data_IF_129175741173
#
_entry.id   IF_129175741173
#
_cell.length_a   1.000
_cell.length_b   1.000
_cell.length_c   1.000
_cell.angle_alpha   90.00
_cell.angle_beta   90.00
_cell.angle_gamma   90.00
#
_symmetry.space_group_name_H-M   'P 1'
#
loop_
_entity.id
_entity.type
_entity.pdbx_description
1 polymer ?
#
# COMPACT_ATOMS: atom_id res chain seq x y z
N UNK A 1 -80.68 -25.23 26.08
CA UNK A 1 -82.07 -26.21 25.61
C UNK A 1 -83.23 -25.02 25.34
N UNK A 2 -83.96 -25.20 24.34
CA UNK A 2 -84.16 -26.10 23.12
C UNK A 2 -83.80 -24.80 21.85
N UNK A 3 -83.66 -25.30 20.59
CA UNK A 3 -83.95 -25.68 19.57
C UNK A 3 -85.40 -25.65 19.06
N UNK A 4 -85.29 -25.39 18.06
CA UNK A 4 -86.18 -25.66 16.48
C UNK A 4 -85.58 -24.47 15.80
N UNK A 5 -85.15 -24.61 14.35
CA UNK A 5 -85.32 -25.85 13.06
C UNK A 5 -86.55 -24.68 11.87
N UNK A 6 -85.92 -25.37 11.28
CA UNK A 6 -87.19 -25.65 9.44
C UNK A 6 -87.33 -23.73 9.30
N UNK A 7 -86.51 -23.41 7.97
CA UNK A 7 -86.88 -23.78 6.68
C UNK A 7 -87.34 -23.41 5.54
N UNK A 8 -87.25 -22.80 4.88
CA UNK A 8 -87.68 -22.73 3.38
C UNK A 8 -87.37 -21.28 2.72
N UNK A 9 -86.21 -21.58 1.71
CA UNK A 9 -86.50 -21.89 0.47
C UNK A 9 -86.98 -20.85 -0.53
N UNK A 10 -86.03 -20.77 -1.69
CA UNK A 10 -86.85 -20.34 -2.95
C UNK A 10 -87.44 -19.09 -2.79
N UNK A 11 -86.87 -17.90 -4.27
CA UNK A 11 -85.91 -18.38 -5.32
C UNK A 11 -84.93 -17.10 -5.94
N UNK A 12 -83.94 -17.56 -6.10
CA UNK A 12 -83.37 -16.40 -7.55
C UNK A 12 -84.09 -16.33 -8.70
N UNK A 13 -83.59 -14.94 -9.17
CA UNK A 13 -83.52 -15.19 -10.89
C UNK A 13 -82.00 -14.79 -10.79
N UNK A 14 -81.52 -15.48 -11.98
CA UNK A 14 -80.42 -15.19 -12.51
C UNK A 14 -80.90 -13.82 -13.65
N UNK A 15 -79.62 -13.42 -13.85
CA UNK A 15 -79.41 -12.22 -14.46
C UNK A 15 -77.55 -12.44 -15.01
N UNK A 16 -77.46 -13.39 -15.75
CA UNK A 16 -76.07 -13.57 -16.19
C UNK A 16 -76.46 -11.73 -17.31
N UNK A 17 -75.74 -11.39 -17.07
CA UNK A 17 -74.75 -10.31 -18.14
C UNK A 17 -73.79 -11.07 -18.54
N UNK A 18 -73.41 -11.13 -20.35
CA UNK A 18 -72.53 -12.02 -20.63
C UNK A 18 -71.28 -10.43 -20.21
N UNK A 19 -70.88 -11.26 -19.56
CA UNK A 19 -69.11 -10.59 -19.36
C UNK A 19 -68.55 -10.90 -20.52
N UNK A 20 -68.07 -10.02 -21.35
CA UNK A 20 -67.06 -10.35 -22.73
C UNK A 20 -65.96 -11.33 -22.04
N UNK A 21 -65.65 -11.99 -22.90
CA UNK A 21 -64.42 -12.78 -23.00
C UNK A 21 -63.46 -11.44 -22.11
N UNK A 22 -62.64 -12.18 -21.42
CA UNK A 22 -61.55 -11.43 -20.29
C UNK A 22 -60.52 -12.60 -21.49
N UNK A 23 -59.91 -12.85 -22.72
CA UNK A 23 -59.08 -12.94 -23.48
C UNK A 23 -57.68 -12.40 -22.95
N UNK A 24 -56.97 -13.46 -21.56
CA UNK A 24 -55.88 -13.46 -21.09
C UNK A 24 -54.91 -12.66 -22.27
N UNK A 25 -54.32 -11.73 -22.66
CA UNK A 25 -53.24 -11.26 -23.67
C UNK A 25 -52.38 -12.26 -23.37
N UNK A 26 -51.95 -13.27 -23.88
CA UNK A 26 -51.11 -14.08 -24.02
C UNK A 26 -49.95 -13.52 -24.83
N UNK A 27 -49.06 -12.74 -23.78
CA UNK A 27 -48.05 -12.55 -25.01
C UNK A 27 -47.36 -13.54 -26.09
N UNK A 28 -47.12 -13.54 -27.14
CA UNK A 28 -46.43 -13.50 -27.75
C UNK A 28 -45.01 -14.59 -27.35
N UNK A 29 -45.32 -15.66 -28.00
CA UNK A 29 -43.72 -16.66 -27.73
C UNK A 29 -42.48 -15.74 -27.82
N UNK A 30 -41.79 -15.65 -26.83
CA UNK A 30 -40.48 -15.02 -26.95
C UNK A 30 -39.48 -15.75 -27.51
N UNK A 31 -39.06 -15.95 -28.66
CA UNK A 31 -38.00 -16.59 -29.40
C UNK A 31 -36.88 -15.67 -30.20
N UNK A 32 -36.57 -14.87 -30.39
CA UNK A 32 -35.57 -13.94 -30.37
C UNK A 32 -35.26 -12.71 -29.50
N UNK A 33 -33.86 -12.56 -29.83
CA UNK A 33 -33.52 -11.12 -29.12
C UNK A 33 -34.15 -9.71 -28.97
N UNK A 34 -34.45 -9.36 -30.67
CA UNK A 34 -35.41 -8.54 -30.74
C UNK A 34 -36.56 -8.97 -29.88
N UNK A 35 -37.38 -9.66 -30.00
CA UNK A 35 -38.82 -10.04 -29.04
C UNK A 35 -38.29 -9.71 -28.05
N UNK A 36 -37.34 -10.34 -27.46
CA UNK A 36 -37.10 -9.79 -25.65
C UNK A 36 -37.00 -8.38 -25.77
N UNK A 37 -36.10 -8.09 -25.85
CA UNK A 37 -36.13 -6.33 -25.98
C UNK A 37 -36.88 -5.77 -25.96
N UNK A 38 -37.81 -5.94 -27.25
CA UNK A 38 -39.45 -5.17 -27.42
C UNK A 38 -40.13 -5.34 -25.99
N UNK A 39 -40.66 -6.30 -25.56
CA UNK A 39 -40.70 -6.85 -24.48
C UNK A 39 -40.49 -5.99 -23.26
N UNK A 40 -38.90 -6.40 -23.33
CA UNK A 40 -38.50 -5.24 -22.07
C UNK A 40 -39.08 -3.74 -21.74
N UNK A 41 -39.27 -3.02 -23.17
CA UNK A 41 -39.73 -2.27 -23.49
C UNK A 41 -41.36 -1.44 -23.04
N UNK A 42 -41.92 -2.72 -23.01
CA UNK A 42 -43.25 -2.89 -23.12
C UNK A 42 -44.16 -3.01 -22.00
N UNK A 43 -42.74 -3.44 -20.33
CA UNK A 43 -42.85 -3.41 -19.43
C UNK A 43 -42.36 -2.23 -18.81
N UNK A 44 -41.46 -0.96 -19.52
CA UNK A 44 -41.51 0.24 -18.87
C UNK A 44 -41.19 0.22 -17.65
N UNK A 45 -39.62 -0.74 -17.53
CA UNK A 45 -38.55 -0.33 -16.04
C UNK A 45 -39.33 -1.94 -15.27
N UNK A 46 -40.49 -2.33 -15.12
CA UNK A 46 -40.56 -3.33 -14.60
C UNK A 46 -39.84 -4.64 -14.44
N UNK A 47 -39.68 -5.42 -13.02
CA UNK A 47 -38.63 -6.44 -13.05
C UNK A 47 -39.07 -7.34 -14.63
N UNK A 48 -38.08 -7.70 -15.65
CA UNK A 48 -37.92 -8.36 -16.57
C UNK A 48 -37.50 -9.75 -15.88
N UNK A 49 -37.06 -11.20 -16.58
CA UNK A 49 -36.48 -12.37 -16.01
C UNK A 49 -36.30 -13.22 -17.50
N UNK A 50 -35.16 -13.87 -17.98
CA UNK A 50 -35.05 -14.53 -19.35
C UNK A 50 -35.90 -16.22 -18.51
N UNK A 51 -36.48 -16.62 -19.15
CA UNK A 51 -37.05 -18.08 -18.33
C UNK A 51 -35.94 -19.27 -19.21
N UNK A 52 -35.10 -19.73 -18.40
CA UNK A 52 -34.09 -21.00 -19.00
C UNK A 52 -34.70 -21.71 -20.60
N UNK A 53 -35.61 -21.58 -20.67
CA UNK A 53 -35.97 -22.52 -22.36
C UNK A 53 -35.76 -21.28 -22.89
N UNK A 54 -36.43 -19.95 -23.16
CA UNK A 54 -36.05 -18.82 -23.87
C UNK A 54 -34.72 -18.00 -24.39
N UNK A 55 -33.39 -18.22 -22.71
CA UNK A 55 -32.74 -17.98 -23.02
C UNK A 55 -31.97 -19.12 -23.69
N UNK A 56 -32.25 -19.86 -23.78
CA UNK A 56 -31.50 -21.26 -24.95
C UNK A 56 -32.04 -21.48 -26.04
N UNK A 57 -33.12 -20.56 -26.71
CA UNK A 57 -33.75 -20.63 -27.72
C UNK A 57 -32.86 -19.51 -28.28
N UNK A 58 -32.71 -17.96 -27.63
CA UNK A 58 -32.63 -17.02 -28.41
C UNK A 58 -30.80 -17.02 -28.20
N UNK A 59 -30.22 -17.95 -27.55
CA UNK A 59 -28.63 -17.93 -27.57
C UNK A 59 -27.91 -18.74 -28.61
N UNK A 60 -29.03 -19.50 -29.40
CA UNK A 60 -28.80 -20.11 -30.62
C UNK A 60 -28.68 -18.75 -31.39
N UNK A 61 -29.10 -18.09 -31.59
CA UNK A 61 -29.45 -17.09 -32.56
C UNK A 61 -29.00 -15.38 -32.22
N UNK A 62 -28.00 -15.06 -31.17
CA UNK A 62 -28.51 -13.90 -30.22
C UNK A 62 -28.51 -12.63 -31.24
N UNK A 63 -27.82 -12.18 -32.23
CA UNK A 63 -27.53 -11.13 -32.92
C UNK A 63 -28.62 -10.84 -33.70
N UNK A 64 -28.98 -9.15 -33.12
CA UNK A 64 -29.58 -8.01 -33.69
C UNK A 64 -28.90 -7.75 -35.08
N UNK A 65 -30.31 -8.07 -36.36
CA UNK A 65 -29.96 -6.96 -37.32
C UNK A 65 -29.96 -5.35 -37.32
N UNK A 66 -29.20 -5.20 -37.89
CA UNK A 66 -29.62 -3.18 -37.77
C UNK A 66 -30.79 -3.20 -37.96
N UNK A 67 -31.44 -3.59 -39.25
CA UNK A 67 -33.08 -2.83 -38.93
C UNK A 67 -33.89 -3.28 -37.35
N UNK A 68 -33.27 -4.55 -36.79
CA UNK A 68 -33.80 -4.65 -35.77
C UNK A 68 -33.63 -3.34 -34.48
N UNK A 69 -32.21 -3.51 -34.37
CA UNK A 69 -31.87 -2.43 -34.01
C UNK A 69 -32.68 -1.46 -33.75
N UNK A 70 -32.45 -0.57 -35.31
CA UNK A 70 -32.98 1.09 -35.69
C UNK A 70 -34.49 0.73 -34.59
N UNK A 71 -35.40 -0.19 -35.18
CA UNK A 71 -36.58 -0.42 -34.53
C UNK A 71 -36.88 -0.03 -33.03
N UNK A 72 -35.72 -0.99 -32.29
CA UNK A 72 -35.28 -0.99 -30.62
C UNK A 72 -34.84 0.15 -30.27
N UNK A 73 -34.03 1.26 -31.32
CA UNK A 73 -33.56 2.11 -30.66
C UNK A 73 -34.96 3.12 -31.04
N UNK A 74 -36.01 3.28 -31.71
CA UNK A 74 -36.83 3.65 -32.03
C UNK A 74 -37.78 3.72 -30.63
N UNK A 75 -38.08 2.65 -30.01
CA UNK A 75 -38.33 2.51 -28.74
C UNK A 75 -37.67 3.17 -27.91
N UNK A 76 -36.51 3.07 -27.75
CA UNK A 76 -35.48 3.09 -26.52
C UNK A 76 -35.83 4.82 -26.10
N UNK A 77 -36.31 5.96 -27.49
CA UNK A 77 -36.31 6.70 -27.48
C UNK A 77 -37.37 7.43 -26.69
N UNK A 78 -38.86 6.35 -26.48
CA UNK A 78 -39.73 6.55 -25.80
C UNK A 78 -39.46 6.31 -24.21
N UNK A 79 -38.10 5.59 -23.92
CA UNK A 79 -37.87 5.60 -22.25
C UNK A 79 -36.94 6.83 -21.92
N UNK A 80 -37.73 8.00 -21.76
CA UNK A 80 -36.90 8.63 -21.26
C UNK A 80 -36.14 9.35 -19.85
N UNK A 81 -36.59 8.25 -18.87
CA UNK A 81 -36.18 7.52 -17.58
C UNK A 81 -35.23 6.73 -17.65
N UNK A 82 -34.76 6.41 -18.88
CA UNK A 82 -33.41 5.29 -18.40
C UNK A 82 -34.55 3.80 -17.73
N UNK A 83 -35.59 3.87 -17.41
CA UNK A 83 -35.73 2.62 -16.48
C UNK A 83 -35.27 1.25 -17.34
N UNK A 84 -35.65 1.24 -18.28
CA UNK A 84 -35.20 -0.16 -19.05
C UNK A 84 -34.29 -0.97 -19.12
N UNK A 85 -32.92 0.15 -19.90
CA UNK A 85 -31.77 0.05 -19.45
C UNK A 85 -31.18 -0.98 -18.18
N UNK A 86 -31.71 -0.46 -16.66
CA UNK A 86 -31.60 -0.91 -15.99
C UNK A 86 -31.52 -2.09 -15.40
N UNK A 87 -32.97 -2.61 -15.80
CA UNK A 87 -33.57 -4.03 -15.83
C UNK A 87 -32.76 -4.65 -16.73
N UNK A 88 -32.43 -3.88 -17.83
CA UNK A 88 -31.54 -4.95 -18.71
C UNK A 88 -30.17 -5.56 -18.25
N UNK A 89 -29.44 -4.71 -17.73
CA UNK A 89 -28.75 -4.97 -17.28
C UNK A 89 -28.54 -5.81 -16.03
N UNK A 90 -29.43 -5.54 -15.14
CA UNK A 90 -29.70 -6.43 -14.23
C UNK A 90 -30.44 -8.11 -14.48
N UNK A 91 -30.24 -8.03 -15.70
CA UNK A 91 -31.41 -9.64 -16.01
C UNK A 91 -29.50 -9.91 -17.03
N UNK A 92 -29.22 -9.35 -17.96
CA UNK A 92 -27.69 -9.58 -18.19
C UNK A 92 -26.80 -10.59 -16.73
N UNK A 93 -26.82 -10.35 -15.68
CA UNK A 93 -26.08 -11.01 -14.20
C UNK A 93 -26.57 -12.20 -14.26
N UNK A 94 -27.88 -12.80 -14.69
CA UNK A 94 -28.96 -13.37 -14.10
C UNK A 94 -28.53 -14.46 -15.42
N UNK A 95 -28.05 -14.13 -16.10
CA UNK A 95 -27.73 -15.36 -18.04
C UNK A 95 -25.90 -15.23 -17.60
N UNK A 96 -26.38 -17.14 -17.71
CA UNK A 96 -24.93 -17.69 -17.25
C UNK A 96 -24.82 -18.72 -18.73
N UNK A 97 -23.41 -18.69 -18.69
CA UNK A 97 -23.16 -19.47 -19.95
C UNK A 97 -23.28 -19.21 -21.29
N UNK A 98 -23.67 -18.18 -21.06
CA UNK A 98 -24.11 -17.47 -22.88
C UNK A 98 -23.54 -16.34 -22.90
N UNK A 99 -21.78 -16.03 -23.35
CA UNK A 99 -21.27 -14.48 -23.11
C UNK A 99 -21.98 -14.10 -24.51
N UNK A 100 -22.00 -14.61 -25.82
CA UNK A 100 -22.57 -13.58 -26.97
C UNK A 100 -23.62 -13.14 -26.55
N UNK A 101 -24.90 -13.70 -25.78
CA UNK A 101 -26.04 -13.29 -25.65
C UNK A 101 -25.81 -11.82 -24.63
N UNK A 102 -25.11 -12.10 -23.82
CA UNK A 102 -24.76 -10.85 -22.83
C UNK A 102 -24.75 -9.74 -23.57
N UNK A 103 -22.91 -9.93 -24.52
CA UNK A 103 -22.40 -8.88 -24.88
C UNK A 103 -23.63 -8.43 -26.05
N UNK A 104 -24.23 -9.25 -27.00
CA UNK A 104 -24.98 -8.37 -27.77
C UNK A 104 -26.19 -7.71 -26.81
N UNK A 105 -26.90 -7.74 -25.72
CA UNK A 105 -27.67 -6.88 -25.06
C UNK A 105 -26.90 -6.24 -24.11
N UNK A 106 -25.94 -6.09 -23.63
CA UNK A 106 -24.72 -4.95 -23.39
C UNK A 106 -24.00 -4.12 -24.46
N UNK A 107 -24.28 -4.81 -25.31
CA UNK A 107 -23.98 -3.31 -26.87
C UNK A 107 -25.41 -2.80 -27.29
N UNK A 108 -26.38 -3.39 -27.02
CA UNK A 108 -27.57 -2.41 -27.03
C UNK A 108 -27.64 -1.39 -26.16
N UNK A 109 -27.78 -2.16 -25.02
CA UNK A 109 -27.62 -1.00 -23.85
C UNK A 109 -26.91 -0.24 -23.56
N UNK A 110 -25.84 0.08 -24.33
CA UNK A 110 -24.30 1.28 -24.68
C UNK A 110 -25.12 1.91 -25.39
N UNK A 111 -25.24 1.63 -26.70
CA UNK A 111 -25.79 2.01 -27.68
C UNK A 111 -27.36 3.31 -27.28
N UNK A 112 -27.84 2.52 -26.46
CA UNK A 112 -29.26 3.39 -26.02
C UNK A 112 -28.73 4.45 -24.89
N UNK A 113 -27.38 4.31 -24.07
CA UNK A 113 -27.44 5.10 -23.39
C UNK A 113 -25.87 6.13 -24.01
N UNK A 114 -25.69 5.86 -24.81
CA UNK A 114 -24.49 7.09 -25.62
C UNK A 114 -26.14 7.95 -26.86
N UNK A 115 -26.81 7.29 -26.79
CA UNK A 115 -27.57 8.04 -27.40
C UNK A 115 -28.92 9.02 -26.73
N UNK A 116 -28.67 8.75 -25.43
CA UNK A 116 -29.38 9.72 -24.62
C UNK A 116 -28.91 11.07 -24.48
N UNK A 117 -29.76 11.72 -24.18
CA UNK A 117 -29.60 13.26 -23.78
C UNK A 117 -28.57 13.25 -23.08
N UNK A 118 -28.80 13.24 -21.19
CA UNK A 118 -28.10 12.86 -20.16
C UNK A 118 -26.88 12.51 -20.58
N UNK A 119 -26.22 11.63 -21.61
CA UNK A 119 -25.10 11.41 -21.83
C UNK A 119 -23.92 11.71 -23.09
N UNK A 120 -24.80 12.75 -23.66
CA UNK A 120 -24.58 13.57 -24.80
C UNK A 120 -23.89 15.01 -24.45
N UNK A 121 -24.48 15.22 -23.22
CA UNK A 121 -23.77 16.51 -22.53
C UNK A 121 -22.38 16.84 -22.55
N UNK A 122 -21.87 17.87 -23.14
CA UNK A 122 -20.51 17.87 -22.98
C UNK A 122 -19.33 18.20 -21.70
N UNK A 123 -20.06 18.00 -20.44
CA UNK A 123 -20.05 17.92 -19.07
C UNK A 123 -19.08 16.25 -19.27
N UNK A 124 -19.71 15.22 -19.23
CA UNK A 124 -20.05 14.05 -19.77
C UNK A 124 -19.18 13.51 -20.64
N UNK A 125 -17.76 13.68 -20.43
CA UNK A 125 -16.76 12.75 -21.53
C UNK A 125 -16.83 11.26 -21.31
N UNK A 126 -17.77 10.87 -22.24
CA UNK A 126 -18.16 9.12 -22.28
C UNK A 126 -17.74 8.76 -21.36
N UNK A 127 -19.24 8.84 -19.84
CA UNK A 127 -19.13 8.16 -18.54
C UNK A 127 -18.50 6.96 -18.50
N UNK A 128 -19.09 5.61 -19.50
CA UNK A 128 -19.07 3.98 -19.43
C UNK A 128 -17.64 4.05 -19.64
N UNK A 129 -16.57 4.76 -20.37
CA UNK A 129 -15.48 4.64 -20.57
C UNK A 129 -14.46 5.49 -19.92
N UNK A 130 -14.73 6.36 -18.95
CA UNK A 130 -13.97 7.05 -18.53
C UNK A 130 -12.67 6.31 -17.67
N UNK A 131 -11.61 6.37 -17.25
CA UNK A 131 -10.78 5.91 -16.62
C UNK A 131 -11.33 6.25 -15.12
N UNK A 132 -11.25 6.93 -14.58
CA UNK A 132 -12.37 7.38 -13.33
C UNK A 132 -13.71 6.97 -13.41
N UNK A 133 -14.17 5.94 -13.12
CA UNK A 133 -15.37 5.20 -12.45
C UNK A 133 -15.97 5.88 -11.67
N UNK A 134 -15.95 6.83 -10.45
CA UNK A 134 -16.61 6.53 -9.44
C UNK A 134 -16.48 8.66 -9.83
N UNK A 135 -15.22 9.46 -10.65
CA UNK A 135 -15.32 10.71 -10.81
C UNK A 135 -16.67 10.74 -12.01
N UNK A 136 -16.61 10.00 -12.88
CA UNK A 136 -17.58 9.83 -13.70
C UNK A 136 -19.34 9.80 -13.40
N UNK A 137 -19.45 9.08 -12.64
CA UNK A 137 -20.55 8.76 -11.55
C UNK A 137 -21.21 10.10 -11.07
N UNK A 138 -20.02 10.91 -10.22
CA UNK A 138 -20.05 11.92 -9.70
C UNK A 138 -20.42 12.63 -10.35
N UNK A 139 -20.06 13.32 -11.51
CA UNK A 139 -20.12 14.32 -12.21
C UNK A 139 -21.79 13.76 -13.16
N UNK A 140 -21.70 13.34 -13.16
CA UNK A 140 -23.33 12.36 -13.72
C UNK A 140 -24.27 12.78 -12.62
N UNK A 141 -24.15 12.21 -11.58
CA UNK A 141 -25.01 12.89 -10.50
C UNK A 141 -25.13 14.25 -9.99
N UNK A 142 -24.59 15.06 -10.40
CA UNK A 142 -23.90 16.93 -9.95
C UNK A 142 -24.24 17.49 -11.35
N UNK A 143 -24.89 16.56 -12.52
CA UNK A 143 -24.58 17.23 -14.00
C UNK A 143 -26.51 17.94 -13.82
N UNK A 144 -26.49 19.09 -14.15
CA UNK A 144 -27.74 19.68 -14.58
C UNK A 144 -28.28 18.78 -16.12
N UNK A 145 -29.15 18.26 -15.44
CA UNK A 145 -30.05 17.04 -16.17
C UNK A 145 -31.32 17.73 -17.23
N UNK A 146 -31.34 19.06 -16.21
CA UNK A 146 -32.86 19.80 -16.90
C UNK A 146 -32.44 20.40 -18.13
N UNK A 147 -32.13 19.46 -19.25
CA UNK A 147 -32.23 19.49 -20.78
C UNK A 147 -33.41 19.64 -21.32
N UNK A 148 -34.11 18.31 -20.57
CA UNK A 148 -35.41 18.46 -21.52
C UNK A 148 -36.76 19.32 -20.57
N UNK A 149 -36.63 20.21 -21.26
CA UNK A 149 -38.09 21.72 -21.60
C UNK A 149 -39.26 20.83 -20.61
N UNK A 150 -39.45 19.59 -20.12
CA UNK A 150 -40.74 18.62 -20.31
C UNK A 150 -40.68 18.19 -19.08
N UNK A 151 -39.78 17.46 -18.15
CA UNK A 151 -39.54 16.85 -17.02
C UNK A 151 -40.09 17.26 -15.81
N UNK A 152 -40.94 16.72 -14.88
CA UNK A 152 -40.98 17.29 -13.49
C UNK A 152 -40.10 17.03 -12.08
N UNK A 153 -40.28 18.02 -11.72
CA UNK A 153 -38.96 17.61 -10.32
C UNK A 153 -38.69 16.34 -9.68
N UNK A 154 -39.98 15.65 -9.98
CA UNK A 154 -39.18 14.10 -9.30
C UNK A 154 -39.13 13.02 -10.17
N UNK A 155 -39.07 13.59 -11.25
CA UNK A 155 -38.98 12.60 -13.01
C UNK A 155 -37.57 12.92 -12.85
N UNK A 156 -37.30 14.32 -12.61
CA UNK A 156 -35.47 14.47 -12.91
C UNK A 156 -35.08 13.38 -11.73
N UNK A 157 -35.51 13.58 -10.81
CA UNK A 157 -34.72 12.78 -9.79
C UNK A 157 -34.55 11.50 -10.30
N UNK A 158 -35.72 10.50 -10.68
CA UNK A 158 -35.67 9.14 -10.93
C UNK A 158 -34.90 9.14 -12.27
N UNK A 159 -35.03 10.09 -12.95
CA UNK A 159 -33.88 10.41 -14.21
C UNK A 159 -32.28 9.89 -13.54
N UNK A 160 -31.90 10.91 -12.62
CA UNK A 160 -30.66 10.82 -12.65
C UNK A 160 -30.62 9.54 -11.63
N UNK A 161 -31.37 8.97 -10.75
CA UNK A 161 -31.70 7.87 -10.48
C UNK A 161 -30.92 6.58 -11.10
N UNK A 162 -31.86 6.56 -12.06
CA UNK A 162 -32.08 5.58 -12.98
C UNK A 162 -30.47 5.46 -13.95
N UNK A 163 -29.94 6.83 -14.12
CA UNK A 163 -28.72 6.94 -14.95
C UNK A 163 -27.35 6.66 -14.35
N UNK A 164 -27.37 7.39 -12.66
CA UNK A 164 -26.37 6.37 -12.36
C UNK A 164 -26.39 4.93 -12.17
N UNK A 165 -27.49 4.65 -11.38
CA UNK A 165 -27.81 2.99 -11.56
C UNK A 165 -27.50 1.95 -12.93
N UNK A 166 -27.57 2.52 -13.55
CA UNK A 166 -27.18 2.28 -15.32
C UNK A 166 -25.68 2.14 -15.67
N UNK A 167 -25.17 3.21 -15.17
CA UNK A 167 -23.69 3.34 -15.05
C UNK A 167 -22.96 2.59 -13.41
N UNK A 168 -23.32 2.69 -12.66
CA UNK A 168 -22.91 1.39 -11.76
C UNK A 168 -23.04 0.32 -11.93
N UNK A 169 -24.39 -0.15 -12.83
CA UNK A 169 -24.60 -1.14 -13.30
C UNK A 169 -23.62 -2.09 -14.38
N UNK A 170 -23.29 -1.14 -15.00
CA UNK A 170 -22.35 -0.98 -16.09
C UNK A 170 -20.84 -1.10 -15.56
N UNK A 171 -20.36 -0.71 -14.83
CA UNK A 171 -18.83 -0.72 -14.36
C UNK A 171 -19.02 -2.04 -13.32
N UNK A 172 -19.90 -2.46 -13.07
CA UNK A 172 -20.05 -4.14 -12.45
C UNK A 172 -19.59 -4.73 -12.92
N UNK A 173 -20.48 -4.92 -14.55
CA UNK A 173 -20.57 -5.66 -15.54
C UNK A 173 -18.93 -5.43 -16.52
N UNK A 174 -18.54 -4.74 -16.38
CA UNK A 174 -17.23 -4.57 -17.02
C UNK A 174 -16.02 -4.19 -16.52
N UNK A 175 -15.97 -3.71 -15.33
CA UNK A 175 -15.20 -3.50 -14.71
C UNK A 175 -15.00 -4.37 -13.20
N UNK A 176 -16.08 -5.05 -12.93
CA UNK A 176 -16.08 -5.95 -11.85
C UNK A 176 -16.18 -5.39 -10.30
N UNK A 177 -16.68 -4.60 -10.70
CA UNK A 177 -17.00 -3.07 -9.22
C UNK A 177 -18.20 -4.61 -8.25
N UNK A 178 -17.34 -4.22 -7.08
CA UNK A 178 -18.42 -5.21 -6.09
C UNK A 178 -19.47 -4.32 -4.92
N UNK A 179 -20.25 -5.47 -4.95
CA UNK A 179 -21.86 -4.70 -4.63
C UNK A 179 -21.28 -3.31 -3.26
N UNK A 180 -20.50 -3.82 -2.68
CA UNK A 180 -20.11 -3.20 -1.50
C UNK A 180 -19.35 -1.49 -1.98
N UNK A 181 -19.03 -1.74 -3.17
CA UNK A 181 -18.43 -0.46 -3.73
C UNK A 181 -19.43 0.78 -4.18
N UNK A 182 -20.46 -0.61 -5.46
CA UNK A 182 -21.85 0.41 -5.77
C UNK A 182 -22.17 0.84 -4.42
N UNK A 183 -22.42 0.33 -3.59
CA UNK A 183 -23.16 0.82 -2.33
C UNK A 183 -22.79 2.05 -1.42
N UNK A 184 -21.53 1.66 -1.52
CA UNK A 184 -20.74 3.22 -0.75
C UNK A 184 -20.63 4.45 -1.85
N UNK A 185 -20.79 4.45 -3.53
CA UNK A 185 -20.84 5.54 -4.00
C UNK A 185 -22.29 6.26 -4.03
N UNK A 186 -23.56 4.69 -3.97
CA UNK A 186 -24.62 5.24 -4.35
C UNK A 186 -24.51 5.97 -2.87
N UNK A 187 -24.19 5.66 -1.80
CA UNK A 187 -24.44 6.64 -0.49
C UNK A 187 -24.29 7.83 -0.34
N UNK A 188 -22.76 7.83 -0.87
CA UNK A 188 -21.93 8.92 -0.73
C UNK A 188 -22.47 9.83 -1.63
N UNK A 189 -23.03 10.19 -3.06
CA UNK A 189 -23.25 10.62 -4.01
C UNK A 189 -24.61 11.40 -3.94
N UNK A 190 -25.63 9.92 -3.60
CA UNK A 190 -26.85 9.88 -4.13
C UNK A 190 -27.87 10.17 -2.81
N UNK A 191 -27.64 8.76 -2.02
CA UNK A 191 -28.50 8.56 -0.99
C UNK A 191 -28.58 10.10 0.43
N UNK A 192 -27.42 9.87 0.41
CA UNK A 192 -26.66 10.89 1.38
C UNK A 192 -27.87 12.44 1.38
N UNK A 193 -27.67 12.82 0.01
CA UNK A 193 -28.44 14.42 -0.46
C UNK A 193 -29.66 14.18 -0.31
N UNK A 194 -30.11 13.25 -0.41
CA UNK A 194 -32.05 12.51 -0.58
C UNK A 194 -32.37 12.97 1.18
N UNK A 195 -31.19 12.98 2.54
CA UNK A 195 -31.82 13.18 3.78
C UNK A 195 -32.12 14.82 3.67
N UNK A 196 -33.18 14.58 4.41
CA UNK A 196 -34.23 15.66 4.71
C UNK A 196 -33.42 16.51 5.66
N UNK A 197 -33.17 18.01 5.39
CA UNK A 197 -32.46 19.03 5.91
C UNK A 197 -33.01 19.34 7.05
N UNK A 198 -34.34 18.64 7.85
CA UNK A 198 -35.64 18.68 8.34
C UNK A 198 -34.83 18.44 10.26
N UNK A 199 -35.09 19.42 11.28
CA UNK A 199 -35.06 19.69 12.76
C UNK A 199 -36.31 18.99 13.02
N UNK A 200 -36.97 18.57 12.35
CA UNK A 200 -38.11 18.08 12.89
C UNK A 200 -37.94 16.75 13.11
N UNK A 201 -38.26 15.81 14.58
CA UNK A 201 -37.82 14.38 15.00
C UNK A 201 -39.05 13.56 14.12
N UNK A 202 -40.23 14.07 13.79
CA UNK A 202 -41.01 13.74 13.57
C UNK A 202 -40.77 13.21 11.78
N UNK A 203 -40.41 13.97 11.00
CA UNK A 203 -39.94 13.41 9.56
C UNK A 203 -39.08 12.53 9.80
N UNK A 204 -37.89 12.58 10.67
CA UNK A 204 -36.95 11.52 10.49
C UNK A 204 -37.52 10.46 10.94
N UNK A 205 -38.22 10.18 11.90
CA UNK A 205 -39.03 8.71 12.45
C UNK A 205 -39.99 8.29 11.42
N UNK A 206 -40.72 9.50 10.50
CA UNK A 206 -41.50 8.52 9.31
C UNK A 206 -40.52 8.22 8.50
N UNK A 207 -39.70 8.99 7.93
CA UNK A 207 -38.82 8.63 7.08
C UNK A 207 -37.74 6.98 7.10
N UNK A 208 -37.75 7.02 8.58
CA UNK A 208 -37.23 5.60 8.70
C UNK A 208 -38.40 4.67 8.98
N UNK A 209 -39.53 4.96 9.03
CA UNK A 209 -40.71 3.61 9.27
C UNK A 209 -41.41 3.10 8.08
N UNK A 210 -41.35 4.30 7.26
CA UNK A 210 -42.18 4.07 6.28
C UNK A 210 -41.30 3.78 4.87
N UNK A 211 -40.38 3.10 5.15
CA UNK A 211 -38.80 2.57 4.27
C UNK A 211 -39.81 1.08 3.69
N UNK A 212 -39.73 1.19 2.23
CA UNK A 212 -40.78 0.18 1.18
C UNK A 212 -40.24 -1.32 0.97
N UNK A 213 -38.43 -0.99 1.06
CA UNK A 213 -37.93 -2.08 0.74
C UNK A 213 -36.95 -2.20 1.92
N UNK A 214 -37.26 -3.42 2.29
CA UNK A 214 -36.78 -3.58 3.85
C UNK A 214 -35.05 -4.36 3.52
N UNK A 215 -35.13 -5.03 2.02
CA UNK A 215 -34.11 -6.10 1.60
C UNK A 215 -33.17 -5.33 0.97
N UNK A 216 -33.86 -4.53 0.19
CA UNK A 216 -32.39 -3.09 -0.10
C UNK A 216 -31.54 -2.85 0.96
N UNK A 217 -33.06 -1.82 1.84
CA UNK A 217 -31.98 -1.39 2.81
C UNK A 217 -30.85 -2.49 3.62
N UNK A 218 -31.36 -3.60 4.30
CA UNK A 218 -30.26 -4.85 5.03
C UNK A 218 -29.12 -4.83 3.88
N UNK A 219 -29.55 -4.63 2.77
CA UNK A 219 -28.48 -4.82 1.93
C UNK A 219 -27.05 -4.00 2.02
N UNK A 220 -27.70 -2.78 2.06
CA UNK A 220 -26.77 -1.72 2.67
C UNK A 220 -26.43 -1.54 3.46
N UNK A 221 -26.89 -1.87 4.42
CA UNK A 221 -26.61 -1.51 6.05
C UNK A 221 -25.49 -2.77 6.09
N UNK A 222 -25.85 -4.24 5.76
CA UNK A 222 -24.53 -4.95 5.31
C UNK A 222 -23.42 -4.57 4.84
N UNK A 223 -23.61 -4.09 3.78
CA UNK A 223 -22.33 -3.91 3.34
C UNK A 223 -21.71 -2.58 4.12
N UNK A 224 -22.17 -1.59 4.79
CA UNK A 224 -21.68 -0.69 5.69
C UNK A 224 -20.63 -1.32 6.20
N UNK A 225 -21.28 -2.29 7.46
CA UNK A 225 -20.95 -3.42 8.64
C UNK A 225 -19.76 -3.68 8.21
N UNK A 226 -20.00 -4.71 6.96
CA UNK A 226 -18.48 -5.38 6.54
C UNK A 226 -17.39 -4.21 6.35
N UNK A 227 -17.43 -3.21 5.89
CA UNK A 227 -16.44 -2.51 5.42
C UNK A 227 -16.25 -1.55 6.60
N UNK A 228 -16.77 -1.55 7.97
CA UNK A 228 -16.41 -1.35 9.09
C UNK A 228 -15.38 -2.15 9.76
N UNK A 229 -16.12 -3.42 9.87
CA UNK A 229 -15.45 -4.37 10.23
C UNK A 229 -14.33 -4.65 9.81
N UNK A 230 -13.79 -4.69 8.25
CA UNK A 230 -12.47 -4.61 7.44
C UNK A 230 -11.95 -3.43 7.68
N UNK A 231 -12.33 -2.11 8.02
CA UNK A 231 -11.61 -0.89 8.04
C UNK A 231 -11.12 -1.34 10.12
N UNK A 232 -11.55 -1.43 10.85
CA UNK A 232 -11.17 -2.30 12.63
C UNK A 232 -10.37 -2.82 12.26
N UNK A 233 -10.11 -4.32 11.46
CA UNK A 233 -9.72 -4.93 11.41
C UNK A 233 -7.43 -4.67 10.82
N UNK A 234 -7.68 -3.43 9.94
CA UNK A 234 -6.82 -2.79 9.05
C UNK A 234 -6.06 -1.75 10.05
N UNK A 235 -7.38 -1.28 11.15
CA UNK A 235 -7.04 -0.35 12.04
C UNK A 235 -6.04 -1.31 13.33
N UNK A 236 -6.23 -2.58 13.64
CA UNK A 236 -5.75 -3.35 14.36
C UNK A 236 -4.47 -3.82 14.22
N UNK A 237 -4.40 -4.14 12.62
CA UNK A 237 -2.87 -4.73 12.41
C UNK A 237 -1.93 -3.60 12.19
N UNK A 238 -2.37 -2.61 11.79
CA UNK A 238 -1.76 -1.20 11.58
C UNK A 238 -1.02 -0.42 13.35
N UNK A 239 -1.60 -0.69 14.20
CA UNK A 239 -1.75 -0.38 15.59
C UNK A 239 -0.69 -1.79 15.91
N UNK A 240 -0.90 -2.27 16.01
CA UNK A 240 0.01 -4.04 16.44
C UNK A 240 1.32 -3.63 15.46
N UNK A 241 1.46 -3.31 14.41
CA UNK A 241 3.04 -2.97 13.31
C UNK A 241 3.66 -2.11 13.71
N UNK A 242 2.66 -0.33 14.38
CA UNK A 242 3.13 0.53 14.95
C UNK A 242 3.93 0.52 16.34
N UNK A 243 3.40 -0.86 17.11
CA UNK A 243 3.67 -1.03 18.26
C UNK A 243 5.07 -1.67 18.29
N UNK A 244 4.99 -2.76 17.57
CA UNK A 244 6.34 -3.17 17.21
C UNK A 244 7.39 -2.80 16.23
N UNK A 245 7.08 -1.32 15.94
CA UNK A 245 8.26 -0.71 15.52
C UNK A 245 8.69 0.08 16.90
N UNK A 246 7.55 0.94 17.56
CA UNK A 246 8.11 1.62 18.72
C UNK A 246 8.84 0.60 19.29
N UNK A 247 8.81 -0.72 19.56
CA UNK A 247 9.73 -1.78 20.71
C UNK A 247 10.91 -2.13 20.16
N UNK A 248 11.46 -2.00 18.77
CA UNK A 248 12.53 -2.05 17.58
C UNK A 248 12.92 -1.04 17.72
N UNK A 249 12.66 0.27 18.01
CA UNK A 249 13.17 1.65 18.10
C UNK A 249 13.85 1.83 19.30
N UNK A 250 12.94 1.43 20.80
CA UNK A 250 13.52 1.73 21.80
C UNK A 250 15.01 0.56 21.87
N UNK A 251 14.95 -0.82 21.39
CA UNK A 251 15.63 -1.81 21.78
C UNK A 251 17.25 -0.88 20.92
N UNK A 252 16.71 -0.59 19.47
CA UNK A 252 17.63 0.14 19.02
C UNK A 252 18.55 1.11 19.38
N UNK A 253 17.55 2.09 20.37
CA UNK A 253 18.24 3.08 20.94
C UNK A 253 19.11 2.51 22.12
N UNK A 254 18.65 1.75 22.86
CA UNK A 254 19.21 0.94 24.00
C UNK A 254 20.49 0.27 23.18
N UNK A 255 20.95 -0.09 22.22
CA UNK A 255 21.81 -0.88 21.57
C UNK A 255 22.64 0.28 21.45
N UNK A 256 22.52 1.33 20.77
CA UNK A 256 23.29 2.71 20.46
C UNK A 256 24.10 3.39 21.89
N UNK A 257 23.26 3.65 22.88
CA UNK A 257 23.60 3.59 23.89
C UNK A 257 24.93 3.01 24.34
N UNK A 258 24.67 1.75 24.75
CA UNK A 258 25.60 0.47 24.96
C UNK A 258 26.93 0.58 23.81
N UNK A 259 26.81 0.60 22.93
CA UNK A 259 27.93 0.85 21.96
C UNK A 259 28.94 2.18 22.32
N UNK A 260 27.85 3.42 22.01
CA UNK A 260 28.60 4.71 22.68
C UNK A 260 29.15 4.42 24.09
N UNK A 261 28.82 3.94 24.94
CA UNK A 261 29.52 3.60 26.47
C UNK A 261 30.93 2.84 26.24
N UNK A 262 30.46 1.64 25.32
CA UNK A 262 31.94 0.59 25.29
C UNK A 262 33.30 1.39 24.00
N UNK A 263 32.35 2.15 23.24
CA UNK A 263 33.07 3.23 22.57
C UNK A 263 34.24 4.25 23.45
N UNK A 264 33.58 4.75 24.31
CA UNK A 264 33.90 5.71 25.21
C UNK A 264 35.29 5.10 26.08
N UNK A 265 35.10 3.73 27.01
CA UNK A 265 35.59 2.77 27.32
C UNK A 265 36.80 2.51 26.54
N UNK A 266 36.83 1.93 25.43
CA UNK A 266 37.73 1.63 24.22
C UNK A 266 38.99 2.66 24.22
N UNK A 267 38.09 4.18 23.83
CA UNK A 267 38.42 5.49 23.66
C UNK A 267 40.14 5.99 25.11
N UNK A 268 39.52 5.64 26.20
CA UNK A 268 39.65 6.03 27.31
C UNK A 268 41.11 4.92 27.49
N UNK A 269 40.92 3.69 27.20
CA UNK A 269 41.86 2.65 27.33
C UNK A 269 43.03 2.63 26.10
N UNK A 270 42.89 3.14 25.39
CA UNK A 270 43.52 3.45 23.94
C UNK A 270 44.60 4.79 24.74
N UNK A 271 43.81 5.64 25.39
CA UNK A 271 44.86 7.48 25.70
C UNK A 271 45.56 6.71 26.81
N UNK A 272 45.20 5.76 27.93
CA UNK A 272 46.10 5.26 28.79
C UNK A 272 47.53 4.51 28.59
N UNK A 273 47.10 3.65 27.64
CA UNK A 273 48.01 3.04 27.13
C UNK A 273 48.81 3.67 25.82
N UNK A 274 48.59 4.94 25.25
CA UNK A 274 49.65 5.28 24.76
C UNK A 274 50.22 6.44 25.39
N UNK A 275 49.50 6.94 27.02
CA UNK A 275 50.66 7.15 28.25
C UNK A 275 51.42 6.22 28.40
N UNK A 276 51.10 5.25 28.57
CA UNK A 276 52.32 4.48 29.12
C UNK A 276 52.98 4.17 28.17
N UNK A 277 53.14 4.04 26.68
CA UNK A 277 54.35 3.78 26.36
C UNK A 277 54.86 4.97 25.58
N UNK A 278 54.02 6.23 25.89
CA UNK A 278 55.10 7.58 25.66
C UNK A 278 55.90 8.08 27.24
N UNK A 279 55.45 7.24 28.17
CA UNK A 279 56.61 6.75 29.61
C UNK A 279 57.93 6.15 29.55
N UNK A 280 57.55 4.75 28.40
CA UNK A 280 58.31 3.50 28.59
C UNK A 280 59.32 4.37 27.48
N UNK A 281 58.93 5.02 26.13
CA UNK A 281 59.38 5.55 24.98
C UNK A 281 60.54 6.17 25.89
N UNK A 282 60.13 7.59 27.20
CA UNK A 282 60.80 8.52 27.34
C UNK A 282 61.98 8.12 28.20
N UNK A 283 61.69 6.74 29.27
CA UNK A 283 62.47 5.94 30.05
C UNK A 283 63.55 5.41 29.07
N UNK A 284 63.32 4.96 27.79
CA UNK A 284 64.11 3.98 27.16
C UNK A 284 65.28 4.92 26.83
N UNK A 285 64.64 6.00 26.10
CA UNK A 285 65.34 7.22 25.47
C UNK A 285 66.68 7.60 25.91
N UNK A 286 66.26 8.14 27.95
CA UNK A 286 66.93 8.09 28.77
C UNK A 286 68.16 7.38 29.11
N UNK A 287 67.46 5.68 29.30
CA UNK A 287 68.23 4.67 29.43
C UNK A 287 69.78 4.72 28.35
N UNK A 288 69.22 4.82 26.97
CA UNK A 288 70.03 4.79 26.31
C UNK A 288 71.17 5.74 26.15
N UNK A 289 70.75 7.06 26.50
CA UNK A 289 71.42 8.23 26.54
C UNK A 289 72.17 7.91 27.61
N UNK A 290 72.07 7.44 28.60
CA UNK A 290 73.44 6.85 29.64
C UNK A 290 74.03 6.44 29.18
N UNK A 291 73.64 4.84 28.85
CA UNK A 291 74.84 3.86 28.73
C UNK A 291 75.46 4.36 27.57
N UNK A 292 75.14 5.21 26.60
CA UNK A 292 75.75 5.84 25.64
C UNK A 292 76.82 6.35 25.96
N UNK A 293 77.04 7.63 26.83
CA UNK A 293 77.39 8.69 27.77
C UNK A 293 78.68 7.70 28.20
N UNK A 294 78.58 6.83 29.02
CA UNK A 294 79.33 5.86 29.40
C UNK A 294 79.98 5.02 28.59
N UNK A 295 79.60 4.16 27.46
CA UNK A 295 80.78 3.62 26.85
C UNK A 295 81.23 4.99 26.11
N UNK A 296 80.67 6.04 25.81
CA UNK A 296 82.14 7.18 25.42
C UNK A 296 83.65 7.74 26.14
N UNK A 297 82.63 7.82 27.34
CA UNK A 297 83.66 7.70 28.60
C UNK A 297 84.32 6.94 28.99
N UNK A 298 84.12 5.40 29.01
CA UNK A 298 84.96 4.34 28.98
C UNK A 298 86.01 4.36 27.56
N UNK A 299 85.50 4.42 26.60
CA UNK A 299 86.47 4.67 25.19
C UNK A 299 86.93 5.50 25.25
N UNK A 300 86.76 6.97 26.16
CA UNK A 300 88.05 7.85 25.94
C UNK A 300 88.96 7.23 26.78
N UNK A 301 88.43 6.77 28.32
CA UNK A 301 89.31 6.74 29.74
C UNK A 301 90.37 5.84 28.60
N UNK A 302 89.87 4.33 27.95
CA UNK A 302 90.56 3.53 27.66
C UNK A 302 91.52 3.90 26.24
N UNK A 303 90.98 4.25 25.52
CA UNK A 303 92.19 5.05 24.26
C UNK A 303 92.89 6.00 24.97
N UNK A 304 92.62 6.86 26.21
CA UNK A 304 94.17 7.76 26.55
C UNK A 304 94.85 6.78 27.43
N UNK A 305 94.65 5.86 27.88
CA UNK A 305 95.49 4.83 28.78
C UNK A 305 96.37 4.07 27.47
N UNK A 306 95.61 3.94 26.69
CA UNK A 306 96.50 2.64 25.76
C UNK A 306 97.04 4.12 25.08
N UNK A 307 97.29 4.95 24.84
CA UNK A 307 98.14 6.15 24.35
C UNK A 307 98.85 6.56 25.23
N UNK A 308 98.81 6.82 25.99
CA UNK A 308 99.60 7.17 27.41
C UNK A 308 100.84 5.84 27.15
N UNK A 309 99.99 4.57 27.11
CA UNK A 309 101.49 3.26 27.22
C UNK A 309 101.97 2.99 26.13
N UNK A 310 101.19 3.17 25.09
CA UNK A 310 102.07 3.13 23.84
C UNK A 310 102.83 4.14 23.54
N UNK A 311 103.20 5.53 23.98
CA UNK A 311 103.67 6.29 24.22
C UNK A 311 105.35 6.44 25.15
N UNK A 312 105.18 5.44 26.05
CA UNK A 312 105.63 5.21 27.43
C UNK A 312 106.79 4.06 26.74
N UNK A 313 106.10 3.34 25.82
CA UNK A 313 106.74 1.96 25.25
C UNK A 313 107.97 2.66 24.08
N UNK A 314 107.45 3.41 23.12
CA UNK A 314 107.82 4.31 21.84
C UNK A 314 109.23 4.78 22.89
N UNK A 315 108.93 5.71 24.01
CA UNK A 315 110.52 6.11 24.23
C UNK A 315 111.22 4.77 24.56
N UNK A 316 110.74 4.00 25.69
CA UNK A 316 111.71 2.69 25.77
C UNK A 316 112.37 2.10 24.82
N UNK A 317 111.29 2.26 23.73
CA UNK A 317 112.01 1.36 22.53
C UNK A 317 113.19 1.93 22.10
N UNK A 318 113.02 3.81 21.89
CA UNK A 318 113.39 4.22 21.46
C UNK A 318 115.10 4.59 22.16
N UNK A 319 114.94 4.63 23.45
CA UNK A 319 115.97 4.11 24.49
C UNK A 319 117.23 2.79 24.34
N UNK A 320 116.67 1.66 24.20
CA UNK A 320 117.61 0.76 23.41
C UNK A 320 117.79 0.64 21.89
N UNK A 321 117.29 1.90 21.18
CA UNK A 321 117.96 2.34 20.12
C UNK A 321 119.65 3.13 19.68
N UNK A 322 119.44 3.94 21.56
CA UNK A 322 120.42 4.42 21.60
C UNK A 322 122.00 3.85 21.62
N UNK A 323 123.21 4.24 21.35
CA UNK A 323 124.26 3.64 21.26
C UNK A 323 125.43 4.61 22.73
N UNK A 324 125.92 4.09 23.69
CA UNK A 324 125.44 2.54 24.13
C UNK A 324 123.97 2.44 24.68
N UNK A 325 123.29 1.13 24.49
CA UNK A 325 121.59 0.99 24.92
C UNK A 325 121.34 1.15 26.20
N UNK A 326 120.40 1.85 26.36
CA UNK A 326 120.03 1.92 28.04
C UNK A 326 118.88 0.95 28.41
N UNK A 327 119.23 0.33 28.65
CA UNK A 327 118.44 -1.02 28.78
C UNK A 327 117.31 -0.78 29.95
N UNK A 328 118.39 -0.40 31.19
CA UNK A 328 117.55 -0.37 32.71
C UNK A 328 116.08 0.73 32.49
N UNK A 329 115.95 1.83 31.17
CA UNK A 329 115.18 2.59 31.07
C UNK A 329 113.78 1.70 30.18
N UNK A 330 114.53 1.04 29.56
CA UNK A 330 113.30 0.19 28.73
C UNK A 330 112.55 -0.69 29.86
N UNK A 331 113.32 -1.83 30.62
CA UNK A 331 112.61 -2.36 32.07
C UNK A 331 111.32 -1.52 32.81
N UNK A 332 112.12 -0.11 33.40
CA UNK A 332 111.15 0.46 33.99
C UNK A 332 110.00 1.08 33.45
N UNK A 333 110.36 1.53 32.16
CA UNK A 333 109.04 2.00 31.23
C UNK A 333 108.30 0.63 30.75
N UNK A 334 108.59 -0.36 30.31
CA UNK A 334 107.95 -1.94 30.52
C UNK A 334 107.18 -1.79 31.79
N UNK A 335 107.58 -2.05 32.76
CA UNK A 335 106.83 -2.41 34.14
C UNK A 335 105.99 -1.58 34.24
N UNK A 336 106.34 0.07 34.55
CA UNK A 336 105.29 0.82 34.69
C UNK A 336 104.07 0.76 33.39
N UNK A 337 104.31 0.42 32.27
CA UNK A 337 103.29 0.38 31.07
C UNK A 337 102.43 -1.09 31.40
N UNK A 338 103.33 -2.23 32.01
CA UNK A 338 102.70 -3.34 32.48
C UNK A 338 101.56 -3.32 33.47
N UNK A 339 102.36 -2.55 34.87
CA UNK A 339 101.53 -2.16 35.73
C UNK A 339 100.19 -1.24 35.71
N UNK A 340 100.23 -0.51 34.79
CA UNK A 340 98.93 0.42 34.26
C UNK A 340 98.22 -0.60 33.74
N UNK A 341 98.78 -1.09 32.42
CA UNK A 341 97.82 -1.89 31.36
C UNK A 341 96.89 -3.08 32.25
N UNK A 342 97.79 -3.58 33.63
CA UNK A 342 96.97 -4.47 34.56
C UNK A 342 95.65 -4.01 35.80
N UNK A 343 95.90 -2.68 35.74
CA UNK A 343 95.20 -1.74 36.84
C UNK A 343 94.31 -1.67 35.76
N UNK A 344 94.05 -1.17 34.68
CA UNK A 344 92.79 -0.63 33.84
C UNK A 344 92.39 -2.31 33.63
N UNK A 345 92.77 -3.07 33.24
CA UNK A 345 92.26 -4.68 33.21
C UNK A 345 91.61 -5.11 34.19
N UNK A 346 92.12 -4.76 35.37
CA UNK A 346 91.16 -5.06 36.87
C UNK A 346 89.84 -4.24 37.02
N UNK A 347 90.26 -3.07 36.60
CA UNK A 347 89.33 -2.18 37.11
C UNK A 347 87.95 -2.33 35.76
N UNK A 348 88.45 -3.22 34.76
CA UNK A 348 87.03 -3.00 33.76
C UNK A 348 86.81 -4.39 33.81
N UNK A 349 87.48 -5.20 34.68
CA UNK A 349 86.56 -6.61 35.19
C UNK A 349 86.26 -6.68 35.97
N UNK A 350 85.99 -5.42 36.86
CA UNK A 350 85.25 -5.18 38.18
C UNK A 350 84.23 -4.30 37.80
N UNK A 351 83.89 -4.21 36.70
CA UNK A 351 82.74 -2.91 36.33
C UNK A 351 81.75 -4.19 35.51
N UNK A 352 81.74 -5.39 35.35
CA UNK A 352 80.63 -6.15 35.00
C UNK A 352 80.19 -7.08 36.55
#
# INVERSE_FOLDING_TARGET
>A
MPGRDASLKDAAPDRKKPSADSQAKTNPPIETLEQFLAYAYSRQGKRIALKPKVEEAIALGPQLSDEARSRLMALAKGDVLLAVPCQLLLTVREIRGHPKLRDEILSFVRSVLEAHLTFIAPVLSNPLNSPESESALAHLVEADLAREEALKPRELIELRANAAYCVGLWFVEKRSWSPEQLSQFLYAKFWKRQIPESEDGAHRFRALTEIRDLAGLGLACSAFEKQADQQERVAKTANLARDSALERVTTLEASVEQLRQRLAERDQQLAELDQTLSLERERHAHTRAHLRDDIEQLRTRVVRRLKAETHLLTEGLQALRRDPPKVHVMDDHAERALGALQRELKELESED
#
